data_IF_273230867923
#
_entry.id   IF_273230867923
#
_cell.length_a   1.000
_cell.length_b   1.000
_cell.length_c   1.000
_cell.angle_alpha   90.00
_cell.angle_beta   90.00
_cell.angle_gamma   90.00
#
_symmetry.space_group_name_H-M   'P 1'
#
loop_
_entity.id
_entity.type
_entity.pdbx_description
1 polymer ?
#
# COMPACT_ATOMS: atom_id res chain seq x y z
N UNK A 1 -20.08 1.27 11.27
CA UNK A 1 -19.37 2.07 10.78
C UNK A 1 -18.05 1.71 11.46
N UNK A 2 -16.91 0.66 11.24
CA UNK A 2 -16.21 0.87 11.44
C UNK A 2 -15.04 2.06 10.99
N UNK A 3 -14.92 3.19 12.11
CA UNK A 3 -13.74 3.90 10.68
C UNK A 3 -12.64 3.34 10.27
N UNK A 4 -13.02 3.55 8.75
CA UNK A 4 -12.21 2.37 7.67
C UNK A 4 -10.54 3.19 7.90
N UNK A 5 -9.68 2.46 7.25
CA UNK A 5 -8.45 3.00 7.19
C UNK A 5 -8.04 3.88 6.57
N UNK A 6 -7.32 5.22 6.71
CA UNK A 6 -7.08 5.91 6.07
C UNK A 6 -5.62 5.96 5.92
N UNK A 7 -5.18 7.00 4.29
CA UNK A 7 -3.86 7.36 4.47
C UNK A 7 -2.95 8.27 5.05
N UNK A 8 -1.85 7.50 5.51
CA UNK A 8 -1.32 9.05 6.44
C UNK A 8 -0.13 8.86 5.89
N UNK A 9 0.39 8.49 4.56
CA UNK A 9 1.77 9.15 4.00
C UNK A 9 2.06 8.11 2.59
N UNK A 10 2.95 8.17 2.29
CA UNK A 10 3.69 7.26 0.76
C UNK A 10 4.85 7.12 0.89
N UNK A 11 5.57 6.03 0.42
CA UNK A 11 7.10 5.58 0.21
C UNK A 11 7.04 5.95 -1.05
N UNK A 12 8.01 6.94 -1.34
CA UNK A 12 8.39 7.28 -2.89
C UNK A 12 10.31 6.88 -3.11
N UNK A 13 10.75 6.44 -4.08
CA UNK A 13 11.97 5.97 -4.85
C UNK A 13 12.12 7.16 -5.62
N UNK A 14 12.58 8.59 -6.00
CA UNK A 14 13.23 8.92 -6.85
C UNK A 14 14.64 8.77 -8.01
N UNK A 15 14.54 8.47 -8.72
CA UNK A 15 16.42 9.00 -9.59
C UNK A 15 16.44 9.85 -10.68
N UNK A 16 16.79 10.84 -10.64
CA UNK A 16 16.77 12.43 -11.37
C UNK A 16 15.37 13.11 -11.36
N UNK A 17 14.76 12.58 -9.91
CA UNK A 17 13.17 13.24 -10.61
C UNK A 17 12.57 12.09 -10.73
N UNK A 18 12.61 10.84 -11.09
CA UNK A 18 11.76 9.93 -12.10
C UNK A 18 11.46 8.33 -10.75
N UNK A 19 10.17 8.62 -10.98
CA UNK A 19 9.99 7.62 -9.86
C UNK A 19 10.60 6.47 -10.10
N UNK A 20 11.46 5.53 -9.04
CA UNK A 20 11.65 4.47 -9.20
C UNK A 20 11.34 2.89 -8.60
N UNK A 21 10.10 3.22 -7.87
CA UNK A 21 9.51 2.24 -6.81
C UNK A 21 9.04 0.93 -8.31
N UNK A 22 9.84 -0.15 -8.74
CA UNK A 22 8.91 -0.93 -9.70
C UNK A 22 8.47 -2.17 -9.07
N UNK A 23 7.06 -2.54 -9.62
CA UNK A 23 6.25 -3.03 -9.61
C UNK A 23 6.69 -4.68 -8.76
N UNK A 24 7.73 -5.42 -10.32
CA UNK A 24 8.38 -6.59 -9.15
C UNK A 24 8.93 -6.68 -8.34
N UNK A 25 9.97 -5.33 -8.15
CA UNK A 25 10.96 -5.10 -6.66
C UNK A 25 9.69 -5.02 -5.55
N UNK A 26 8.51 -4.61 -5.93
CA UNK A 26 7.75 -4.42 -4.94
C UNK A 26 7.32 -5.28 -4.45
N UNK A 27 6.78 -6.62 -5.49
CA UNK A 27 5.87 -8.06 -5.00
C UNK A 27 6.93 -8.74 -4.11
N UNK A 28 8.40 -8.35 -4.83
CA UNK A 28 9.24 -9.45 -4.19
C UNK A 28 9.52 -9.51 -2.60
N UNK A 29 9.69 -7.38 -2.25
CA UNK A 29 10.27 -7.08 -0.94
C UNK A 29 8.68 -7.45 -0.22
N UNK A 30 7.32 -7.16 -0.51
CA UNK A 30 6.10 -7.68 0.64
C UNK A 30 5.61 -9.05 0.47
N UNK A 31 6.38 -9.74 -0.38
CA UNK A 31 6.52 -11.21 -0.24
C UNK A 31 7.55 -12.30 0.75
N UNK A 32 8.29 -11.46 1.10
CA UNK A 32 9.56 -12.04 1.87
C UNK A 32 9.16 -11.55 3.58
N UNK A 33 7.55 -11.01 3.58
CA UNK A 33 7.73 -10.33 4.82
C UNK A 33 6.77 -10.86 5.82
N UNK A 34 6.71 -11.57 6.46
CA UNK A 34 5.74 -12.22 7.61
C UNK A 34 4.59 -11.26 8.01
N UNK A 35 5.28 -9.93 8.78
CA UNK A 35 3.88 -9.07 9.05
C UNK A 35 3.53 -8.25 8.05
N UNK A 36 3.61 -9.05 6.78
CA UNK A 36 2.65 -8.36 5.82
C UNK A 36 1.66 -9.39 5.36
N UNK A 37 0.61 -9.01 5.50
CA UNK A 37 -0.68 -10.04 5.59
C UNK A 37 -1.40 -9.65 4.01
N UNK A 38 -2.43 -10.82 3.67
CA UNK A 38 -3.50 -10.37 2.98
C UNK A 38 -4.26 -9.50 3.87
N UNK A 39 -4.88 -8.51 3.14
CA UNK A 39 -5.88 -7.99 3.68
C UNK A 39 -6.72 -8.41 4.03
N UNK A 40 -8.32 -7.76 5.06
CA UNK A 40 -9.87 -8.61 4.85
C UNK A 40 -9.80 -8.97 3.63
N UNK A 41 -10.33 -9.58 3.31
CA UNK A 41 -11.64 -9.95 2.14
C UNK A 41 -12.82 -9.21 1.95
N UNK A 42 -12.68 -7.72 0.80
CA UNK A 42 -13.40 -6.42 0.93
C UNK A 42 -14.28 -7.66 -0.38
N UNK A 43 -15.66 -6.96 0.35
CA UNK A 43 -17.31 -7.38 -0.71
C UNK A 43 -17.54 -6.25 -1.38
N UNK A 44 -17.93 -6.49 -2.56
CA UNK A 44 -18.73 -5.59 -3.31
C UNK A 44 -20.35 -6.64 -4.19
N UNK A 45 -20.50 -5.31 -4.72
CA UNK A 45 -21.54 -5.74 -5.37
C UNK A 45 -21.21 -5.94 -6.86
N UNK A 46 -21.93 -6.87 -8.06
CA UNK A 46 -21.61 -7.01 -8.86
C UNK A 46 -22.90 -5.82 -9.56
N UNK A 47 -22.40 -5.17 -10.13
CA UNK A 47 -23.00 -4.00 -10.93
C UNK A 47 -24.61 -4.55 -11.96
N UNK A 48 -23.88 -6.16 -12.24
CA UNK A 48 -24.73 -6.30 -13.59
C UNK A 48 -25.94 -7.45 -12.32
N UNK A 49 -26.04 -8.03 -11.68
CA UNK A 49 -26.66 -9.01 -11.29
C UNK A 49 -27.22 -8.49 -9.28
N UNK A 50 -26.46 -7.95 -8.82
CA UNK A 50 -26.26 -7.49 -7.36
C UNK A 50 -25.76 -8.74 -6.64
N UNK A 51 -25.18 -9.67 -7.00
CA UNK A 51 -24.62 -11.08 -6.38
C UNK A 51 -23.33 -10.07 -5.48
N UNK A 52 -23.23 -10.34 -4.30
CA UNK A 52 -22.07 -10.39 -3.81
C UNK A 52 -20.46 -10.85 -4.14
N UNK A 53 -19.55 -9.92 -4.53
CA UNK A 53 -18.62 -10.66 -5.39
C UNK A 53 -17.18 -10.33 -3.89
N UNK A 54 -16.26 -11.13 -4.00
CA UNK A 54 -15.09 -10.88 -3.38
C UNK A 54 -14.22 -9.90 -4.19
N UNK A 55 -13.98 -8.55 -3.66
CA UNK A 55 -13.15 -7.98 -4.16
C UNK A 55 -11.83 -7.96 -3.38
N UNK A 56 -11.18 -8.42 -4.56
CA UNK A 56 -9.63 -8.93 -4.68
C UNK A 56 -8.73 -7.89 -4.72
N UNK A 57 -7.55 -7.17 -3.70
CA UNK A 57 -7.09 -6.74 -3.47
C UNK A 57 -5.55 -6.81 -4.43
N UNK A 58 -5.37 -6.05 -5.58
CA UNK A 58 -3.89 -6.73 -6.55
C UNK A 58 -2.53 -7.40 -5.53
N UNK A 59 -2.13 -8.35 -6.40
CA UNK A 59 -0.75 -8.63 -5.95
C UNK A 59 0.30 -7.69 -5.47
N UNK A 60 -0.30 -6.54 -5.57
CA UNK A 60 0.57 -5.36 -5.07
C UNK A 60 0.47 -4.71 -3.39
N UNK A 61 -1.28 -5.04 -2.95
CA UNK A 61 -1.21 -4.71 -1.71
C UNK A 61 -0.94 -5.79 -0.56
N UNK A 62 -0.83 -5.04 0.72
CA UNK A 62 -0.74 -6.00 2.11
C UNK A 62 -1.24 -5.48 3.00
N UNK A 63 -1.71 -5.74 3.89
CA UNK A 63 -2.29 -5.33 5.04
C UNK A 63 -0.75 -5.47 6.07
N UNK A 64 -0.46 -4.50 7.09
CA UNK A 64 0.36 -4.75 8.18
C UNK A 64 -0.31 -5.05 9.47
N UNK A 65 0.59 -6.01 9.39
CA UNK A 65 -0.66 -6.99 11.10
C UNK A 65 0.09 -6.72 12.59
N UNK A 66 -0.32 -6.31 13.47
CA UNK A 66 0.31 -6.90 14.73
C UNK A 66 -0.12 -7.74 15.51
N UNK A 67 0.16 -9.07 14.62
CA UNK A 67 -0.44 -10.22 15.19
C UNK A 67 -1.77 -10.59 15.49
N UNK A 68 -2.90 -9.17 16.11
CA UNK A 68 -4.01 -9.56 16.47
C UNK A 68 -4.87 -9.59 15.54
N UNK A 69 -4.60 -8.41 14.79
CA UNK A 69 -5.30 -7.21 13.73
C UNK A 69 -4.55 -6.40 12.57
N UNK A 70 -5.43 -6.35 11.80
CA UNK A 70 -4.47 -5.49 10.66
C UNK A 70 -4.67 -3.68 10.88
N UNK A 71 -3.85 -3.09 11.31
CA UNK A 71 -3.87 -1.88 11.73
C UNK A 71 -3.15 -1.07 10.28
N UNK A 72 -2.91 -1.48 9.52
CA UNK A 72 -2.80 -0.34 8.46
C UNK A 72 -2.81 -1.35 6.73
N UNK A 73 -1.95 -0.92 5.75
CA UNK A 73 -2.17 -1.16 4.67
C UNK A 73 -0.96 -0.78 3.80
N UNK A 74 0.03 -1.24 2.78
CA UNK A 74 0.25 -0.69 1.72
C UNK A 74 -0.43 -1.10 0.63
N UNK A 75 -0.29 -0.03 -0.19
CA UNK A 75 -1.27 0.10 -1.58
C UNK A 75 -0.32 0.46 -2.85
N UNK A 76 0.22 -0.21 -3.90
CA UNK A 76 0.86 0.32 -4.56
C UNK A 76 0.31 1.34 -5.79
N UNK A 77 0.52 2.68 -6.14
CA UNK A 77 -0.24 3.08 -7.06
C UNK A 77 0.85 3.44 -8.14
N UNK A 78 0.51 3.26 -9.44
CA UNK A 78 1.05 3.45 -10.52
C UNK A 78 1.31 4.50 -11.16
N UNK A 79 2.08 4.98 -11.91
CA UNK A 79 2.13 6.44 -12.52
C UNK A 79 1.46 6.25 -14.00
N UNK A 80 1.11 6.43 -14.53
CA UNK A 80 -0.06 5.66 -15.47
C UNK A 80 1.05 5.93 -17.46
N UNK A 81 2.13 6.18 -17.07
CA UNK A 81 2.58 6.60 -18.06
C UNK A 81 4.17 5.08 -18.24
N UNK A 82 3.90 3.89 -16.99
CA UNK A 82 3.86 2.80 -17.72
C UNK A 82 3.08 1.32 -17.92
N UNK A 83 3.71 1.05 -19.00
CA UNK A 83 3.01 -0.80 -19.31
C UNK A 83 2.93 -1.33 -18.32
N UNK A 84 1.44 -1.52 -17.71
CA UNK A 84 1.48 -2.35 -16.86
C UNK A 84 1.68 -4.18 -16.93
N UNK A 85 2.02 -4.40 -17.98
CA UNK A 85 1.61 -5.74 -18.18
C UNK A 85 2.99 -6.83 -18.15
N UNK A 86 4.29 -5.92 -18.38
CA UNK A 86 5.47 -6.70 -18.46
C UNK A 86 6.44 -6.60 -16.40
N UNK A 87 5.71 -5.94 -15.75
CA UNK A 87 6.34 -6.13 -14.27
C UNK A 87 7.46 -4.74 -14.64
N UNK A 88 7.25 -3.88 -15.19
CA UNK A 88 8.01 -2.45 -15.50
C UNK A 88 7.59 -1.49 -15.00
N UNK A 89 6.15 -1.76 -14.63
CA UNK A 89 5.39 -0.50 -13.84
C UNK A 89 6.09 0.30 -12.62
N UNK A 90 6.48 1.44 -12.75
CA UNK A 90 6.77 2.45 -11.38
C UNK A 90 5.81 3.02 -11.12
N UNK A 91 5.73 3.39 -9.78
CA UNK A 91 5.27 3.81 -8.97
C UNK A 91 5.47 4.60 -7.32
N UNK A 92 4.58 4.57 -6.69
CA UNK A 92 4.67 4.71 -5.56
C UNK A 92 4.21 3.81 -4.69
N UNK A 93 4.02 3.93 -3.36
CA UNK A 93 2.88 2.68 -2.39
C UNK A 93 2.51 3.73 -1.35
N UNK A 94 1.56 4.00 -1.25
CA UNK A 94 -0.07 4.57 -0.26
C UNK A 94 0.18 4.07 0.75
N UNK A 95 0.48 4.30 2.07
CA UNK A 95 0.33 4.14 3.38
C UNK A 95 -0.69 4.28 3.99
N UNK A 96 -1.64 3.54 4.60
CA UNK A 96 -2.81 3.95 5.48
C UNK A 96 -2.68 3.21 7.10
N UNK A 97 -3.55 3.68 7.67
CA UNK A 97 -3.54 2.78 9.43
C UNK A 97 -4.78 3.28 9.54
N UNK A 98 -4.91 2.12 10.31
CA UNK A 98 -6.43 2.12 11.24
C UNK A 98 -6.04 3.19 12.48
N UNK A 99 -7.32 4.39 12.81
CA UNK A 99 -7.33 5.43 13.62
C UNK A 99 -6.24 4.67 15.18
N UNK A 100 -5.83 5.40 15.62
CA UNK A 100 -4.38 4.72 17.01
C UNK A 100 -3.76 4.29 16.64
N UNK A 101 -3.24 3.68 14.91
CA UNK A 101 -2.08 2.75 14.87
C UNK A 101 -1.27 4.14 13.83
N UNK A 102 -1.48 5.11 13.79
CA UNK A 102 -0.72 6.03 12.76
C UNK A 102 0.85 6.10 13.17
N UNK A 103 1.38 6.24 13.99
CA UNK A 103 2.66 6.49 14.61
C UNK A 103 3.41 5.22 14.27
N UNK A 104 2.73 3.69 14.64
CA UNK A 104 3.85 2.61 14.63
C UNK A 104 3.89 2.12 13.25
N UNK A 105 2.64 2.81 12.50
CA UNK A 105 2.33 2.18 11.16
C UNK A 105 3.92 3.32 10.14
N UNK A 106 3.69 4.68 10.58
CA UNK A 106 4.08 5.55 10.12
C UNK A 106 5.89 4.88 10.23
N UNK A 107 5.79 4.54 11.45
CA UNK A 107 7.80 4.02 11.96
C UNK A 107 7.73 2.73 10.89
N UNK A 108 7.55 1.79 10.67
CA UNK A 108 7.24 0.78 10.09
C UNK A 108 7.41 0.79 8.17
N UNK A 109 6.62 1.83 7.60
CA UNK A 109 6.77 2.65 6.49
C UNK A 109 7.91 3.55 6.47
N UNK A 110 8.41 4.11 7.50
CA UNK A 110 9.93 4.30 7.13
C UNK A 110 11.11 3.51 7.33
N UNK A 111 10.90 2.42 8.13
CA UNK A 111 11.62 1.42 8.12
C UNK A 111 11.62 0.68 6.55
N UNK A 112 10.74 0.31 6.04
CA UNK A 112 10.33 -0.35 4.56
C UNK A 112 10.99 0.70 3.70
N UNK A 113 10.70 2.19 3.88
CA UNK A 113 11.31 3.17 2.60
C UNK A 113 13.11 2.46 2.78
N UNK A 114 13.23 3.28 3.96
CA UNK A 114 15.17 2.81 4.28
C UNK A 114 15.25 1.79 3.38
N UNK A 115 15.05 0.41 3.67
CA UNK A 115 15.27 -0.75 3.21
C UNK A 115 15.18 -1.08 1.68
N UNK A 116 14.18 -0.11 0.78
CA UNK A 116 13.93 -0.22 -0.49
C UNK A 116 14.54 0.93 -1.25
N UNK A 117 15.72 1.92 -0.46
CA UNK A 117 16.46 3.13 -0.71
C UNK A 117 15.27 4.40 -1.29
N UNK A 118 14.53 4.07 -0.37
CA UNK A 118 13.54 5.22 -0.64
C UNK A 118 13.16 6.18 0.67
N UNK A 119 12.22 7.30 0.42
CA UNK A 119 11.94 8.14 1.99
C UNK A 119 10.16 8.10 1.79
N UNK A 120 9.68 8.13 3.52
CA UNK A 120 8.60 8.10 3.05
C UNK A 120 7.91 9.47 3.99
N UNK A 121 6.77 9.70 2.90
CA UNK A 121 6.62 11.21 3.15
C UNK A 121 5.08 10.83 3.68
N UNK A 122 4.92 11.72 5.13
CA UNK A 122 3.99 11.65 5.86
C UNK A 122 2.59 12.65 5.07
N UNK A 123 1.36 12.21 5.02
CA UNK A 123 0.61 12.73 4.68
C UNK A 123 0.05 14.04 5.38
N UNK A 124 0.52 15.42 5.37
CA UNK A 124 -0.09 16.47 5.79
C UNK A 124 -0.92 16.55 5.90
N UNK A 125 -1.83 16.70 7.34
CA UNK A 125 -2.92 16.28 8.13
C UNK A 125 -3.84 17.74 7.04
N UNK A 126 -2.49 18.86 6.68
CA UNK A 126 -3.59 19.78 5.63
C UNK A 126 -3.67 19.92 4.18
N UNK A 127 -3.87 19.03 3.57
CA UNK A 127 -3.82 19.17 1.96
C UNK A 127 -5.82 18.93 2.05
N UNK A 128 -6.02 20.12 1.90
CA UNK A 128 -6.97 20.23 0.66
C UNK A 128 -8.53 19.63 0.40
#
# INVERSE_FOLDING_TARGET
>A
MTPGFRPIGSIERKVDGTPAIVDTDWVTFIGSRPELVKGPPQYGRNPANGQVIELRRGNTCRGISSGKQVIGYLDFEFWEYTDKNDGSAVGNVVVGSAPGFEKPVAELASNFAAVLNAQYHPRDRNGG
#
